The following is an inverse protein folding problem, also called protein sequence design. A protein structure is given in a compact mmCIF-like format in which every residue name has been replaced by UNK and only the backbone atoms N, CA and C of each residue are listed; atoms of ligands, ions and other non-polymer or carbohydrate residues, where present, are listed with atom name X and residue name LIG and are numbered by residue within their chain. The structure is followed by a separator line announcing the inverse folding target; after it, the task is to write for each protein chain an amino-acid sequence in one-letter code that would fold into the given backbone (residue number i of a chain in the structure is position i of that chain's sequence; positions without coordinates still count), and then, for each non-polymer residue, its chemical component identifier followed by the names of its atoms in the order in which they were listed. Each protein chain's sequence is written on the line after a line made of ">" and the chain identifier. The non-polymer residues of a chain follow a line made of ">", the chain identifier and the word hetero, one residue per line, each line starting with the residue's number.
data_IF_056073992401
#
_entry.id   IF_056073992401
#
_cell.length_a   1.000
_cell.length_b   1.000
_cell.length_c   1.000
_cell.angle_alpha   90.00
_cell.angle_beta   90.00
_cell.angle_gamma   90.00
#
_symmetry.space_group_name_H-M   'P 1'
#
loop_
_entity.id
_entity.type
_entity.pdbx_description
1 polymer ?
#
# COMPACT_ATOMS: atom_id res chain seq x y z
N UNK A 1 12.78 -7.72 -11.73
CA UNK A 1 11.67 -7.40 -11.85
C UNK A 1 11.84 -5.92 -11.58
N UNK A 2 11.41 -4.48 -12.00
CA UNK A 2 11.71 -3.06 -11.61
C UNK A 2 10.62 -2.93 -10.80
N UNK A 3 11.06 -2.32 -9.73
CA UNK A 3 10.04 -2.00 -8.23
C UNK A 3 10.25 -0.21 -8.18
N UNK A 4 9.24 0.17 -7.58
CA UNK A 4 9.07 1.49 -6.88
C UNK A 4 9.36 1.95 -5.47
N UNK A 5 10.27 1.98 -5.04
CA UNK A 5 10.32 2.45 -3.54
C UNK A 5 9.94 3.42 -3.21
N UNK A 6 8.14 3.34 -2.73
CA UNK A 6 7.48 4.57 -2.39
C UNK A 6 7.44 4.76 -0.85
N UNK A 7 8.22 6.30 -0.91
CA UNK A 7 8.20 6.50 1.07
C UNK A 7 7.31 6.31 1.80
N UNK A 8 7.39 5.69 3.01
CA UNK A 8 6.36 5.24 3.95
C UNK A 8 5.76 6.42 4.59
N UNK A 9 6.24 7.56 4.36
CA UNK A 9 6.02 9.05 5.11
C UNK A 9 4.96 9.37 4.50
N UNK A 10 4.67 9.11 3.35
CA UNK A 10 3.29 9.93 2.20
C UNK A 10 2.38 8.79 2.27
N UNK A 11 2.46 7.19 3.05
CA UNK A 11 1.52 6.14 2.51
C UNK A 11 1.29 6.10 4.63
N UNK A 12 1.49 6.24 5.33
CA UNK A 12 1.59 6.06 6.73
C UNK A 12 0.71 7.40 7.20
N UNK A 13 -0.58 7.33 6.99
CA UNK A 13 -1.36 8.95 7.31
C UNK A 13 -2.29 8.91 6.06
N UNK A 14 -3.14 10.42 6.20
CA UNK A 14 -3.57 10.60 4.89
C UNK A 14 -2.49 11.87 4.62
N UNK A 15 -2.58 11.51 3.17
CA UNK A 15 -1.28 12.65 2.42
C UNK A 15 -1.77 14.24 2.38
N UNK A 16 -3.10 14.23 2.31
CA UNK A 16 -3.44 15.73 2.06
C UNK A 16 -3.69 16.34 3.36
N UNK A 17 -3.67 15.72 4.67
CA UNK A 17 -3.53 16.38 5.94
C UNK A 17 -2.37 16.64 6.23
N UNK A 18 -1.11 16.12 5.83
CA UNK A 18 0.07 15.52 6.37
C UNK A 18 0.92 16.45 5.59
N UNK A 19 0.71 16.76 3.94
CA UNK A 19 1.74 17.59 2.85
C UNK A 19 0.51 18.44 1.99
N UNK A 20 -0.99 18.59 2.42
CA UNK A 20 -1.04 19.72 1.94
C UNK A 20 -1.73 19.14 -0.13
N UNK A 21 -1.21 17.49 -0.14
CA UNK A 21 -1.00 17.36 -1.67
C UNK A 21 -2.04 16.13 -1.70
N UNK A 22 -2.43 16.48 -2.93
CA UNK A 22 -3.86 15.50 -3.11
C UNK A 22 -3.40 13.86 -3.71
N UNK A 23 -4.31 12.99 -3.29
CA UNK A 23 -3.93 11.38 -3.51
C UNK A 23 -3.61 11.22 -5.24
N UNK A 24 -3.53 12.02 -6.52
CA UNK A 24 -3.11 11.77 -7.39
C UNK A 24 -1.60 12.11 -7.39
N UNK A 25 -0.69 12.73 -6.14
CA UNK A 25 0.50 11.88 -6.35
C UNK A 25 0.88 10.62 -6.07
N UNK A 26 -0.01 9.16 -5.55
CA UNK A 26 0.19 8.54 -5.54
C UNK A 26 0.77 7.65 -7.09
N UNK A 27 -0.52 7.74 -7.87
CA UNK A 27 0.25 7.34 -9.57
C UNK A 27 0.73 8.25 -10.44
N UNK A 28 0.82 9.51 -10.11
CA UNK A 28 2.15 10.61 -10.77
C UNK A 28 3.51 10.02 -10.09
N UNK A 29 3.84 9.69 -9.20
CA UNK A 29 5.16 9.67 -8.38
C UNK A 29 5.60 7.95 -9.38
N UNK A 30 4.77 7.18 -9.06
CA UNK A 30 4.79 5.72 -9.19
C UNK A 30 4.81 5.40 -11.14
N UNK A 31 4.49 6.87 -11.80
CA UNK A 31 4.26 6.75 -13.37
C UNK A 31 5.92 7.55 -13.77
N UNK A 32 6.19 8.78 -13.19
CA UNK A 32 7.13 9.48 -12.89
C UNK A 32 8.44 7.75 -12.74
N UNK A 33 8.57 7.16 -12.03
CA UNK A 33 9.35 6.14 -11.57
C UNK A 33 9.46 5.45 -12.39
N UNK A 34 8.62 4.48 -12.92
CA UNK A 34 8.09 3.87 -13.76
C UNK A 34 8.77 4.22 -15.03
N UNK A 35 8.39 5.12 -15.51
CA UNK A 35 9.17 5.55 -16.95
C UNK A 35 10.38 5.92 -16.91
N UNK A 36 11.60 5.73 -15.48
CA UNK A 36 12.52 6.50 -15.41
C UNK A 36 13.26 6.09 -16.21
N UNK A 37 14.33 6.93 -17.02
CA UNK A 37 15.48 6.27 -18.19
C UNK A 37 16.92 6.06 -16.86
N UNK A 38 17.93 5.28 -17.47
CA UNK A 38 19.03 5.28 -16.52
C UNK A 38 19.87 6.88 -16.45
N UNK A 39 19.04 7.73 -16.83
CA UNK A 39 20.18 9.35 -17.04
C UNK A 39 18.87 9.70 -16.16
N UNK A 40 18.27 8.77 -14.71
CA UNK A 40 17.48 9.94 -14.37
C UNK A 40 16.14 10.83 -14.96
N UNK A 41 15.87 10.84 -16.12
CA UNK A 41 14.32 11.64 -16.45
C UNK A 41 13.80 10.39 -16.90
N UNK A 42 12.44 11.16 -17.05
CA UNK A 42 11.10 10.48 -17.52
C UNK A 42 10.28 11.21 -18.23
N UNK A 43 9.30 10.61 -19.27
CA UNK A 43 8.65 11.25 -20.21
C UNK A 43 6.94 10.91 -19.66
N UNK A 44 6.24 11.49 -19.30
CA UNK A 44 5.05 11.39 -18.88
C UNK A 44 4.01 12.40 -19.65
N UNK A 45 2.31 12.40 -19.89
CA UNK A 45 1.64 13.47 -20.05
C UNK A 45 0.37 13.23 -19.14
N UNK A 46 -0.07 14.26 -18.87
CA UNK A 46 -1.19 14.26 -17.90
C UNK A 46 -2.25 13.11 -17.93
N UNK A 47 -3.07 13.07 -19.41
CA UNK A 47 -3.56 12.03 -20.11
C UNK A 47 -3.12 10.96 -19.76
N UNK A 48 -2.29 10.42 -19.53
CA UNK A 48 -1.42 9.44 -19.09
C UNK A 48 -1.60 8.57 -17.74
N UNK A 49 -1.48 9.70 -16.82
CA UNK A 49 -2.06 9.47 -15.60
C UNK A 49 -3.72 9.12 -15.28
N UNK A 50 -4.42 10.89 -15.96
CA UNK A 50 -5.58 10.48 -16.12
C UNK A 50 -6.16 8.87 -16.19
N UNK A 51 -5.66 8.40 -17.56
CA UNK A 51 -6.02 7.15 -18.21
C UNK A 51 -6.26 6.12 -16.88
N UNK A 52 -4.94 5.26 -16.23
CA UNK A 52 -4.55 4.98 -14.92
C UNK A 52 -5.69 5.29 -14.14
N UNK A 53 -6.19 6.30 -13.78
CA UNK A 53 -7.72 6.33 -13.06
C UNK A 53 -8.99 6.08 -13.86
N UNK A 54 -8.80 5.41 -15.00
CA UNK A 54 -9.69 4.60 -15.71
C UNK A 54 -10.56 5.80 -16.04
N UNK A 55 -9.98 7.26 -16.81
CA UNK A 55 -10.88 8.04 -17.40
C UNK A 55 -10.52 7.84 -18.72
N UNK A 56 -11.76 7.87 -19.20
CA UNK A 56 -11.53 7.92 -20.78
C UNK A 56 -10.49 8.93 -21.61
N UNK A 57 -9.78 8.02 -22.48
CA UNK A 57 -8.51 9.15 -23.02
C UNK A 57 -9.49 11.19 -23.88
N UNK A 58 -10.76 10.87 -24.17
CA UNK A 58 -11.55 11.88 -24.66
C UNK A 58 -12.13 12.70 -23.64
N UNK A 59 -12.11 12.42 -21.95
CA UNK A 59 -12.31 12.69 -21.47
C UNK A 59 -11.56 14.13 -20.82
N UNK A 60 -11.97 15.17 -20.94
CA UNK A 60 -11.28 16.60 -19.82
C UNK A 60 -11.86 16.36 -18.50
N UNK A 61 -11.62 16.63 -17.69
CA UNK A 61 -11.03 16.23 -15.89
C UNK A 61 -10.51 17.19 -15.42
N UNK A 62 -11.25 19.20 -15.21
CA UNK A 62 -10.45 19.91 -15.23
C UNK A 62 -10.36 19.99 -13.64
N UNK A 63 -10.65 19.12 -12.76
CA UNK A 63 -10.33 19.36 -11.90
C UNK A 63 -9.21 18.38 -11.01
N UNK A 64 -9.13 17.01 -11.65
CA UNK A 64 -8.36 16.06 -11.91
C UNK A 64 -6.55 16.59 -12.39
N UNK A 65 -6.80 17.04 -13.24
CA UNK A 65 -5.76 18.17 -13.97
C UNK A 65 -4.83 18.90 -13.36
N UNK A 66 -5.73 19.60 -13.04
CA UNK A 66 -5.12 20.89 -11.64
C UNK A 66 -4.46 20.74 -10.61
N UNK A 67 -5.35 19.43 -9.71
CA UNK A 67 -4.65 18.06 -8.91
C UNK A 67 -3.47 17.71 -9.14
N UNK A 68 -3.27 17.62 -10.90
CA UNK A 68 -2.24 16.68 -10.93
C UNK A 68 -1.11 17.89 -10.76
N UNK A 69 -1.18 18.77 -11.56
CA UNK A 69 -0.60 20.37 -11.51
C UNK A 69 0.05 20.31 -10.14
N UNK A 70 -1.10 20.72 -9.23
CA UNK A 70 -0.30 20.74 -7.77
C UNK A 70 0.62 19.65 -7.21
N UNK A 71 0.40 18.28 -7.87
CA UNK A 71 1.50 17.29 -7.31
C UNK A 71 2.67 17.56 -8.26
N UNK A 72 2.82 17.80 -9.47
CA UNK A 72 3.75 17.98 -10.16
C UNK A 72 4.11 19.42 -9.36
N UNK A 73 3.90 20.64 -8.99
CA UNK A 73 4.37 21.87 -8.12
C UNK A 73 5.12 21.45 -6.54
N UNK A 74 4.19 20.31 -6.37
CA UNK A 74 4.97 20.37 -4.60
C UNK A 74 5.68 19.40 -4.97
N UNK A 75 6.39 18.53 -5.93
CA UNK A 75 7.06 17.87 -6.32
C UNK A 75 8.51 18.37 -6.81
N UNK A 76 8.32 19.49 -7.05
CA UNK A 76 9.34 20.63 -7.54
C UNK A 76 9.88 21.42 -6.20
N UNK A 77 8.57 22.07 -6.01
CA UNK A 77 9.03 22.54 -4.58
C UNK A 77 9.71 22.12 -3.40
N UNK A 78 9.52 20.63 -3.48
CA UNK A 78 10.28 19.79 -2.27
C UNK A 78 11.66 19.12 -3.61
N UNK A 79 11.97 19.67 -4.08
CA UNK A 79 13.22 19.49 -5.23
C UNK A 79 13.68 17.55 -5.31
N UNK A 80 12.31 16.97 -5.56
CA UNK A 80 12.50 15.65 -5.89
C UNK A 80 12.01 15.15 -7.21
N UNK A 81 11.90 16.64 -8.16
CA UNK A 81 11.80 16.36 -9.81
C UNK A 81 12.50 17.71 -10.21
N UNK A 82 12.84 18.28 -11.38
CA UNK A 82 12.71 19.33 -12.16
C UNK A 82 11.89 19.32 -13.20
N UNK A 83 11.12 20.11 -13.81
CA UNK A 83 10.48 20.26 -15.05
C UNK A 83 11.18 21.62 -16.06
N UNK A 84 11.25 21.25 -17.44
CA UNK A 84 11.78 21.99 -18.13
C UNK A 84 10.07 23.35 -18.54
N UNK A 85 9.23 22.79 -18.52
CA UNK A 85 8.25 23.23 -19.02
C UNK A 85 7.67 23.87 -18.31
N UNK A 86 7.51 25.69 -18.46
CA UNK A 86 5.94 26.10 -16.96
C UNK A 86 4.74 25.28 -17.30
N UNK A 87 4.54 25.11 -16.05
CA UNK A 87 3.43 24.22 -15.87
C UNK A 87 2.06 24.69 -16.42
N UNK A 88 1.73 25.99 -16.22
CA UNK A 88 0.33 26.94 -16.51
C UNK A 88 0.24 26.92 -18.17
N UNK A 89 1.67 26.17 -18.84
CA UNK A 89 1.23 26.28 -20.42
C UNK A 89 0.75 24.65 -20.38
N UNK A 90 0.77 24.05 -19.32
CA UNK A 90 0.30 22.46 -19.81
C UNK A 90 -0.53 22.18 -20.52
N UNK A 91 -0.71 21.14 -21.41
CA UNK A 91 -2.05 20.45 -21.62
C UNK A 91 -2.18 19.25 -21.94
N UNK A 92 -3.08 18.75 -21.81
CA UNK A 92 -3.70 16.80 -21.57
C UNK A 92 -2.44 16.21 -21.99
N UNK A 93 -1.83 16.48 -23.41
CA UNK A 93 -1.19 15.42 -24.40
C UNK A 93 -0.07 16.18 -24.16
N UNK A 94 0.14 17.13 -23.30
CA UNK A 94 1.73 17.93 -23.77
C UNK A 94 2.84 16.64 -23.04
N UNK A 95 3.77 16.42 -24.13
CA UNK A 95 5.08 15.34 -23.34
C UNK A 95 5.61 16.55 -21.99
N UNK A 96 5.86 16.37 -20.69
CA UNK A 96 6.21 16.29 -20.07
C UNK A 96 7.65 15.97 -19.56
N UNK A 97 8.97 16.63 -19.95
CA UNK A 97 10.28 16.19 -19.85
C UNK A 97 10.42 16.39 -18.26
N UNK A 98 10.82 15.35 -17.26
CA UNK A 98 10.88 14.99 -15.73
C UNK A 98 12.07 14.94 -15.62
N UNK A 99 13.08 15.67 -14.92
CA UNK A 99 14.64 14.78 -14.63
C UNK A 99 13.98 14.64 -13.12
N UNK A 100 14.50 13.15 -12.43
CA UNK A 100 14.60 13.22 -11.34
C UNK A 100 15.61 13.20 -10.58
N UNK A 101 15.77 13.81 -8.76
CA UNK A 101 16.28 14.53 -8.34
C UNK A 101 16.54 12.73 -7.16
N UNK A 102 17.71 12.15 -7.37
CA UNK A 102 17.09 10.35 -7.22
C UNK A 102 17.26 10.86 -5.47
N UNK A 103 18.43 11.87 -4.85
CA UNK A 103 18.32 11.94 -3.19
C UNK A 103 17.30 12.41 -2.77
N UNK A 104 16.49 12.77 -3.05
CA UNK A 104 14.66 13.20 -2.56
C UNK A 104 13.78 12.56 -3.07
N UNK A 105 13.80 11.99 -3.94
CA UNK A 105 12.71 10.92 -4.89
C UNK A 105 12.58 10.01 -4.34
N UNK A 106 14.26 9.46 -4.63
CA UNK A 106 14.03 7.71 -3.69
C UNK A 106 13.92 7.80 -2.00
N UNK A 107 13.53 7.19 -1.60
CA UNK A 107 13.35 6.84 -0.11
C UNK A 107 14.74 5.43 -0.07
N UNK A 108 15.70 6.02 0.72
CA UNK A 108 16.57 5.30 1.20
C UNK A 108 16.57 4.20 2.66
N UNK A 109 15.59 4.90 3.48
CA UNK A 109 15.18 4.30 5.02
C UNK A 109 13.79 3.44 4.93
N UNK A 110 12.91 4.16 5.21
CA UNK A 110 11.83 3.04 5.02
C UNK A 110 10.96 3.95 4.06
N UNK A 111 10.43 2.52 3.23
CA UNK A 111 9.82 2.30 1.91
C UNK A 111 8.65 1.15 1.97
N UNK A 112 7.58 1.23 1.21
CA UNK A 112 7.33 0.00 0.60
C UNK A 112 7.44 -0.20 -0.51
N UNK A 113 7.98 -1.31 -1.24
CA UNK A 113 8.51 -1.88 -2.44
C UNK A 113 6.91 -2.01 -3.13
N UNK A 114 6.66 -1.52 -4.62
CA UNK A 114 5.81 -1.79 -5.18
C UNK A 114 5.94 -2.50 -6.50
N UNK A 115 6.17 -3.70 -7.12
CA UNK A 115 6.85 -4.18 -8.43
C UNK A 115 5.66 -3.38 -9.48
N UNK A 116 6.22 -3.68 -10.42
CA UNK A 116 5.71 -3.53 -11.93
C UNK A 116 4.38 -4.01 -12.04
N UNK A 117 4.67 -5.80 -11.46
CA UNK A 117 3.26 -6.81 -11.90
C UNK A 117 2.61 -6.25 -10.51
N UNK A 118 2.56 -5.97 -9.65
CA UNK A 118 1.61 -6.01 -8.59
C UNK A 118 0.45 -4.40 -8.82
N UNK A 119 1.39 -3.38 -9.44
CA UNK A 119 0.87 -1.74 -9.61
C UNK A 119 0.12 -2.59 -10.73
N UNK A 120 0.50 -2.76 -12.27
CA UNK A 120 -0.42 -3.31 -12.77
C UNK A 120 -1.58 -4.03 -12.75
N UNK A 121 -1.59 -5.26 -11.90
CA UNK A 121 -2.67 -6.16 -11.40
C UNK A 121 -3.48 -5.19 -10.64
N UNK A 122 -3.30 -4.02 -9.70
CA UNK A 122 -4.02 -2.71 -9.40
C UNK A 122 -4.91 -2.19 -10.56
N UNK A 123 -4.45 -1.90 -11.47
CA UNK A 123 -4.63 -0.99 -12.46
C UNK A 123 -5.45 -2.32 -13.33
N UNK A 124 -5.30 -3.21 -13.20
CA UNK A 124 -6.26 -4.06 -14.29
C UNK A 124 -8.09 -4.44 -13.09
N UNK A 125 -7.51 -3.67 -12.00
CA UNK A 125 -9.28 -3.76 -11.40
C UNK A 125 -10.08 -3.22 -12.04
N UNK A 126 -11.75 -3.93 -12.08
CA UNK A 126 -12.70 -3.60 -12.30
C UNK A 126 -12.98 -2.06 -12.40
N UNK A 127 -13.85 -1.27 -12.88
CA UNK A 127 -14.37 0.01 -13.34
C UNK A 127 -15.04 0.86 -12.10
N UNK A 128 -15.89 -0.89 -11.46
CA UNK A 128 -16.69 -0.17 -10.10
C UNK A 128 -15.91 -0.15 -9.04
N UNK A 129 -14.44 -0.58 -8.97
CA UNK A 129 -13.82 -0.19 -7.66
C UNK A 129 -12.77 1.17 -8.21
N UNK A 130 -12.42 2.13 -6.71
CA UNK A 130 -11.27 3.03 -6.96
C UNK A 130 -9.86 2.36 -7.01
N UNK A 131 -9.39 2.30 -8.21
CA UNK A 131 -8.23 2.05 -8.33
C UNK A 131 -7.02 2.60 -7.36
N UNK A 132 -7.53 3.81 -6.98
CA UNK A 132 -6.41 5.00 -6.04
C UNK A 132 -6.73 4.07 -4.63
N UNK A 133 -7.84 3.76 -4.53
CA UNK A 133 -8.22 3.64 -2.79
C UNK A 133 -7.42 2.01 -2.76
N UNK A 134 -7.53 0.87 -3.65
CA UNK A 134 -7.25 -0.04 -3.89
C UNK A 134 -5.14 -0.25 -3.46
N UNK A 135 -4.64 0.87 -4.66
CA UNK A 135 -3.44 1.32 -4.40
C UNK A 135 -3.14 1.63 -3.19
N UNK A 136 -3.55 2.90 -2.81
CA UNK A 136 -3.38 2.91 -1.63
C UNK A 136 -3.39 2.06 -0.16
N UNK A 137 -4.40 1.41 -0.52
CA UNK A 137 -4.43 0.62 0.79
C UNK A 137 -3.22 -0.89 0.53
N UNK A 138 -3.23 -0.75 -0.55
CA UNK A 138 -1.96 -2.07 -0.51
C UNK A 138 -0.99 -1.02 -0.61
N UNK A 139 -0.36 -0.30 -0.48
CA UNK A 139 0.42 0.75 0.07
C UNK A 139 0.98 0.74 0.71
N UNK A 140 -0.24 1.18 2.00
CA UNK A 140 -0.61 1.42 3.69
C UNK A 140 -0.31 -0.24 3.84
N UNK A 141 -0.69 -1.38 3.89
CA UNK A 141 -0.38 -2.87 3.67
C UNK A 141 1.40 -2.59 4.12
N UNK A 142 1.56 -2.71 2.77
CA UNK A 142 3.33 -2.91 2.53
C UNK A 142 3.78 -2.52 3.67
N UNK A 143 3.68 -1.01 3.68
CA UNK A 143 4.65 -0.26 4.48
C UNK A 143 5.26 -0.51 6.04
N UNK A 144 3.49 -1.40 6.52
CA UNK A 144 3.95 -1.99 7.34
C UNK A 144 4.89 -3.20 7.64
N UNK A 145 4.33 -4.18 6.85
CA UNK A 145 4.78 -5.30 6.55
C UNK A 145 6.04 -4.99 6.52
N UNK A 146 7.25 -4.39 6.22
CA UNK A 146 8.41 -3.64 6.20
C UNK A 146 9.28 -5.36 5.86
N UNK A 147 10.59 -5.03 5.13
CA UNK A 147 11.44 -5.66 4.65
C UNK A 147 12.57 -6.05 5.06
N UNK A 148 12.67 -7.45 5.68
CA UNK A 148 13.96 -7.81 6.17
C UNK A 148 15.22 -7.65 5.82
N UNK A 149 16.33 -6.24 6.03
CA UNK A 149 17.37 -6.68 5.04
C UNK A 149 17.67 -8.07 5.52
N UNK A 150 18.40 -8.42 4.12
CA UNK A 150 19.20 -9.59 4.08
C UNK A 150 20.64 -9.74 4.19
N UNK A 151 20.76 -10.66 4.98
CA UNK A 151 22.44 -10.92 5.60
C UNK A 151 23.14 -10.73 3.95
N UNK A 152 24.82 -10.28 3.81
CA UNK A 152 25.32 -10.00 3.04
C UNK A 152 25.84 -11.63 2.62
N UNK A 153 25.44 -12.53 2.73
CA UNK A 153 25.22 -13.90 2.78
C UNK A 153 24.60 -14.99 2.59
N UNK A 154 23.30 -14.09 2.09
CA UNK A 154 22.02 -14.61 1.44
C UNK A 154 21.25 -15.37 2.92
N UNK A 155 21.44 -15.37 4.20
CA UNK A 155 20.69 -15.92 5.06
C UNK A 155 19.61 -15.39 5.21
N UNK A 156 18.95 -15.93 5.95
CA UNK A 156 17.52 -15.32 6.76
C UNK A 156 18.56 -14.63 7.57
N UNK A 157 17.36 -13.12 8.25
CA UNK A 157 17.76 -12.37 9.56
C UNK A 157 17.76 -12.91 10.45
N UNK A 158 18.34 -13.39 11.57
CA UNK A 158 18.69 -13.98 12.72
C UNK A 158 17.35 -14.24 13.29
N UNK A 159 16.70 -12.71 13.79
CA UNK A 159 15.13 -12.60 14.37
C UNK A 159 14.21 -12.57 13.59
N UNK A 160 14.17 -13.13 12.48
CA UNK A 160 12.77 -13.36 11.92
C UNK A 160 11.54 -13.60 12.24
N UNK A 161 11.49 -14.42 13.52
CA UNK A 161 10.36 -14.39 14.34
C UNK A 161 10.10 -13.38 15.19
N UNK A 162 10.82 -12.82 15.12
CA UNK A 162 10.84 -11.55 16.25
C UNK A 162 10.15 -10.29 15.21
N UNK A 163 10.09 -10.39 13.75
CA UNK A 163 9.76 -9.46 12.76
C UNK A 163 9.26 -9.99 12.20
N UNK A 164 8.15 -10.78 12.26
CA UNK A 164 7.91 -11.20 10.69
C UNK A 164 7.22 -10.33 9.90
N UNK A 165 7.21 -10.48 8.59
CA UNK A 165 6.55 -9.79 7.39
C UNK A 165 5.33 -9.65 6.97
N UNK A 166 4.50 -9.57 8.04
CA UNK A 166 3.43 -9.24 8.23
C UNK A 166 2.40 -7.87 9.05
N UNK A 167 1.28 -7.71 8.10
CA UNK A 167 0.31 -6.81 8.82
C UNK A 167 -0.93 -7.06 9.57
N UNK A 168 -0.95 -6.81 10.45
CA UNK A 168 -2.28 -6.86 11.50
C UNK A 168 -3.12 -5.85 12.55
N UNK A 169 -2.90 -4.87 11.81
CA UNK A 169 -3.70 -3.43 12.64
C UNK A 169 -5.16 -3.91 12.22
N UNK A 170 -5.79 -3.37 12.81
CA UNK A 170 -7.41 -3.08 13.09
C UNK A 170 -7.73 -2.23 11.48
N UNK A 171 -9.34 -3.12 10.55
CA UNK A 171 -9.61 -2.13 9.87
C UNK A 171 -9.92 -0.36 9.95
N UNK A 172 -10.21 -0.23 11.39
CA UNK A 172 -10.71 0.79 12.06
C UNK A 172 -9.60 1.70 11.98
N UNK A 173 -8.46 1.24 12.62
CA UNK A 173 -6.66 1.90 12.17
C UNK A 173 -6.42 2.26 10.75
N UNK A 174 -6.45 1.67 10.12
CA UNK A 174 -6.19 1.70 8.91
C UNK A 174 -7.93 2.95 7.81
N UNK A 175 -8.80 2.82 7.85
CA UNK A 175 -9.96 4.02 7.93
C UNK A 175 -9.35 5.22 8.24
N UNK A 176 -9.36 4.96 9.65
CA UNK A 176 -8.98 6.60 9.91
C UNK A 176 -7.85 7.30 9.51
N UNK A 177 -6.56 6.33 9.50
CA UNK A 177 -5.82 6.87 9.39
C UNK A 177 -5.28 7.31 7.19
N UNK A 178 -5.95 6.50 6.49
CA UNK A 178 -6.15 6.74 5.23
C UNK A 178 -7.56 7.89 5.26
N UNK A 179 -8.58 8.30 6.10
CA UNK A 179 -9.35 8.57 5.75
C UNK A 179 -10.50 8.19 4.67
N UNK A 180 -10.50 7.08 5.11
CA UNK A 180 -11.60 6.05 3.98
C UNK A 180 -12.55 5.30 5.16
N UNK A 181 -13.95 5.04 4.52
CA UNK A 181 -14.34 4.44 5.04
C UNK A 181 -14.11 2.88 5.31
N UNK A 182 -15.22 2.37 6.43
CA UNK A 182 -14.11 0.87 6.68
C UNK A 182 -14.79 0.33 5.65
N UNK A 183 -15.73 0.23 4.92
CA UNK A 183 -16.86 -0.27 3.85
C UNK A 183 -15.83 -0.03 2.38
N UNK A 184 -14.83 0.90 2.69
CA UNK A 184 -13.89 1.09 0.76
C UNK A 184 -12.93 0.07 1.48
N UNK A 185 -12.36 0.11 2.25
CA UNK A 185 -11.48 -0.29 3.32
C UNK A 185 -11.80 -2.26 3.02
N UNK A 186 -12.27 -2.42 3.49
CA UNK A 186 -12.70 -4.04 3.22
C UNK A 186 -13.11 -4.41 1.70
N UNK A 187 -13.84 -3.33 1.15
CA UNK A 187 -14.00 -3.97 -0.72
C UNK A 187 -12.06 -4.43 -1.18
N UNK A 188 -11.51 -2.56 -1.06
CA UNK A 188 -9.87 -2.82 -1.26
C UNK A 188 -9.28 -4.37 -0.96
N UNK A 189 -9.42 -4.53 0.52
CA UNK A 189 -8.19 -6.04 0.67
C UNK A 189 -8.98 -7.45 0.14
N UNK A 190 -10.82 -7.34 0.16
CA UNK A 190 -11.38 -8.15 -0.47
C UNK A 190 -10.79 -8.44 -2.24
N UNK A 191 -10.38 -7.13 -2.68
CA UNK A 191 -9.97 -7.24 -4.45
C UNK A 191 -8.31 -8.15 -3.95
N UNK A 192 -7.75 -7.47 -3.30
CA UNK A 192 -6.61 -7.92 -2.89
C UNK A 192 -6.11 -9.04 -2.55
N UNK A 193 -7.53 -9.98 -1.85
CA UNK A 193 -7.09 -11.17 -0.79
C UNK A 193 -7.36 -12.25 -1.90
N UNK A 194 -8.54 -11.59 -2.97
CA UNK A 194 -8.94 -12.81 -4.07
C UNK A 194 -8.19 -12.94 -5.36
N UNK A 195 -8.14 -14.09 -5.81
CA UNK A 195 -8.00 -14.52 -6.93
C UNK A 195 -8.58 -14.83 -8.03
N UNK A 196 -8.97 -14.16 -9.20
CA UNK A 196 -9.39 -14.80 -10.27
C UNK A 196 -8.50 -15.33 -11.60
N UNK A 197 -9.05 -16.27 -12.47
CA UNK A 197 -8.72 -16.52 -13.37
C UNK A 197 -7.34 -15.80 -13.91
N UNK A 198 -7.50 -14.58 -14.33
CA UNK A 198 -6.56 -13.75 -14.88
C UNK A 198 -6.03 -12.71 -14.15
N UNK A 199 -5.79 -12.90 -12.56
CA UNK A 199 -5.58 -11.82 -11.57
C UNK A 199 -5.32 -12.40 -10.39
N UNK A 200 -3.97 -12.40 -10.07
CA UNK A 200 -2.97 -13.09 -8.77
C UNK A 200 -3.72 -12.55 -7.65
N UNK A 201 -3.84 -13.26 -6.46
CA UNK A 201 -4.24 -11.91 -5.50
C UNK A 201 -2.58 -11.44 -5.35
N UNK A 202 -2.56 -10.48 -4.36
CA UNK A 202 -1.56 -9.51 -4.45
C UNK A 202 -1.18 -9.77 -2.96
N UNK A 203 -2.11 -10.28 -1.69
CA UNK A 203 -2.12 -10.41 -0.13
C UNK A 203 -2.96 -12.07 0.18
N UNK A 204 -2.20 -12.13 1.55
CA UNK A 204 -3.04 -13.43 1.80
C UNK A 204 -3.10 -12.90 3.05
N UNK A 205 -4.37 -13.72 3.39
CA UNK A 205 -5.28 -12.97 4.32
C UNK A 205 -5.42 -14.87 5.34
N UNK A 206 -5.19 -14.28 6.77
CA UNK A 206 -5.02 -15.07 7.94
C UNK A 206 -6.69 -14.82 8.46
N UNK A 207 -7.29 -15.01 8.92
CA UNK A 207 -8.64 -14.79 9.43
C UNK A 207 -7.87 -15.22 11.21
N UNK A 208 -8.21 -14.08 12.28
CA UNK A 208 -7.84 -14.86 13.35
C UNK A 208 -8.86 -14.82 14.60
N UNK A 209 -9.74 -13.82 14.46
CA UNK A 209 -10.99 -14.19 15.19
C UNK A 209 -11.28 -13.31 16.56
N UNK A 210 -11.22 -13.63 17.79
CA UNK A 210 -11.39 -12.60 18.99
C UNK A 210 -11.37 -13.66 20.09
N UNK A 211 -10.70 -12.14 21.78
CA UNK A 211 -10.34 -12.53 22.58
C UNK A 211 -10.74 -12.27 23.42
N UNK A 212 -11.19 -12.69 24.35
CA UNK A 212 -11.88 -12.73 25.68
C UNK A 212 -10.84 -12.77 26.64
N UNK A 213 -9.90 -11.80 26.88
CA UNK A 213 -8.97 -11.29 28.21
C UNK A 213 -9.72 -12.26 29.34
N UNK A 214 -11.10 -11.19 29.89
CA UNK A 214 -11.50 -11.32 30.94
C UNK A 214 -12.86 -12.01 30.53
N UNK A 215 -13.54 -13.18 31.53
CA UNK A 215 -15.07 -14.33 31.63
C UNK A 215 -15.66 -13.41 31.41
N UNK A 216 -15.50 -12.13 32.22
CA UNK A 216 -16.76 -11.14 32.18
C UNK A 216 -16.93 -10.34 31.29
N UNK A 217 -16.29 -9.56 30.44
CA UNK A 217 -16.14 -8.81 29.29
C UNK A 217 -16.51 -9.81 28.25
N UNK A 218 -17.02 -8.80 26.78
CA UNK A 218 -17.48 -9.68 26.17
C UNK A 218 -16.47 -9.80 24.83
N UNK A 219 -15.89 -10.85 24.51
CA UNK A 219 -14.68 -10.72 23.55
C UNK A 219 -15.13 -9.83 22.16
N UNK A 220 -13.39 -9.37 22.55
CA UNK A 220 -12.76 -8.49 21.44
C UNK A 220 -12.76 -9.08 19.90
N UNK A 221 -12.77 -8.42 19.25
CA UNK A 221 -12.08 -8.95 17.76
C UNK A 221 -10.63 -8.20 17.47
N UNK A 222 -10.09 -9.48 16.70
CA UNK A 222 -8.59 -9.18 16.63
C UNK A 222 -8.37 -9.38 15.55
N UNK A 223 -7.49 -7.86 14.94
CA UNK A 223 -7.36 -8.05 13.62
C UNK A 223 -6.95 -8.66 13.02
N UNK A 224 -7.27 -8.99 11.46
CA UNK A 224 -6.56 -10.53 10.59
C UNK A 224 -4.97 -10.34 10.56
N UNK A 225 -3.91 -11.16 9.92
CA UNK A 225 -3.07 -11.26 9.66
C UNK A 225 -2.81 -11.22 7.86
N UNK A 226 -2.36 -9.75 7.34
CA UNK A 226 -1.92 -9.99 6.14
C UNK A 226 -0.73 -10.30 5.55
N UNK A 227 -0.48 -10.75 4.65
CA UNK A 227 1.16 -10.74 4.22
C UNK A 227 1.43 -10.86 2.85
N UNK A 228 1.82 -11.06 1.74
CA UNK A 228 2.43 -10.39 0.59
C UNK A 228 1.88 -12.11 0.11
N UNK A 229 2.08 -12.07 -1.30
CA UNK A 229 1.39 -13.21 -1.76
C UNK A 229 2.74 -13.28 -2.20
N UNK A 230 3.85 -14.42 -1.82
CA UNK A 230 5.04 -15.03 -1.91
C UNK A 230 5.53 -16.01 -1.45
N UNK A 231 6.57 -16.58 -2.23
CA UNK A 231 7.27 -18.15 -0.99
C UNK A 231 7.46 -18.02 -0.19
N UNK A 232 7.54 -18.72 1.30
CA UNK A 232 8.00 -18.53 2.40
C UNK A 232 6.13 -17.73 3.17
N UNK A 233 5.69 -17.64 2.42
CA UNK A 233 4.53 -16.57 3.48
C UNK A 233 3.61 -17.29 4.34
N UNK A 234 3.65 -18.72 4.05
CA UNK A 234 2.58 -19.54 5.50
C UNK A 234 3.58 -19.26 6.71
N UNK A 235 5.22 -19.25 6.65
CA UNK A 235 6.14 -19.26 8.14
C UNK A 235 6.07 -17.33 8.09
N UNK A 236 5.91 -17.03 7.53
CA UNK A 236 5.33 -15.26 8.19
C UNK A 236 4.14 -15.14 9.51
N UNK A 237 2.99 -15.95 8.32
CA UNK A 237 1.45 -15.96 9.13
C UNK A 237 2.38 -16.93 10.79
N UNK A 238 2.77 -17.91 10.58
CA UNK A 238 2.92 -18.27 12.34
C UNK A 238 3.43 -17.88 13.03
N UNK A 239 4.80 -17.08 12.25
CA UNK A 239 5.41 -15.91 13.21
C UNK A 239 5.10 -15.18 13.75
N UNK A 240 4.08 -14.33 12.67
CA UNK A 240 2.38 -13.16 13.30
C UNK A 240 1.83 -13.89 13.82
N UNK A 241 1.23 -14.72 14.22
CA UNK A 241 0.27 -15.36 14.80
C UNK A 241 0.79 -15.65 16.07
N UNK A 242 2.37 -16.23 16.21
CA UNK A 242 2.57 -16.55 17.56
C UNK A 242 3.22 -14.97 18.34
N UNK A 243 3.45 -13.84 17.35
CA UNK A 243 3.94 -12.29 18.06
C UNK A 243 2.15 -12.15 18.66
N UNK A 244 0.92 -12.33 18.05
CA UNK A 244 -0.28 -11.78 18.58
C UNK A 244 -1.05 -12.57 19.92
N UNK A 245 -0.50 -14.13 19.98
CA UNK A 245 -0.61 -14.63 20.72
C UNK A 245 0.21 -14.15 22.57
N UNK A 246 1.48 -13.59 22.22
CA UNK A 246 1.87 -12.97 23.14
C UNK A 246 1.91 -11.40 23.78
N UNK A 247 1.21 -11.00 22.35
CA UNK A 247 0.67 -9.51 22.44
C UNK A 247 -0.68 -9.45 23.68
N UNK A 248 -1.40 -10.50 23.30
CA UNK A 248 -2.93 -10.19 23.72
C UNK A 248 -2.48 -11.53 25.03
N UNK A 249 -1.48 -12.23 24.80
CA UNK A 249 -1.31 -12.91 26.53
C UNK A 249 -1.82 -14.16 26.57
N UNK A 250 -2.41 -14.73 25.84
CA UNK A 250 -3.33 -16.29 25.22
C UNK A 250 -1.96 -17.01 24.29
N UNK A 251 -3.06 -18.48 25.17
CA UNK A 251 -1.66 -19.71 24.71
C UNK A 251 -2.34 -20.27 23.24
N UNK A 252 -3.85 -19.59 22.76
CA UNK A 252 -3.87 -20.60 21.65
C UNK A 252 -5.59 -19.24 21.29
N UNK A 253 -5.82 -19.40 19.76
CA UNK A 253 -7.02 -18.78 19.47
C UNK A 253 -8.15 -19.92 19.38
N UNK A 254 -9.33 -19.24 19.43
CA UNK A 254 -10.63 -20.36 18.85
C UNK A 254 -11.17 -19.96 18.06
N UNK A 255 -11.65 -20.54 16.45
CA UNK A 255 -12.59 -20.02 15.87
C UNK A 255 -13.74 -20.41 16.64
N UNK A 256 -14.46 -18.90 16.50
CA UNK A 256 -16.03 -18.55 16.89
C UNK A 256 -17.37 -19.26 16.05
N UNK A 257 -18.43 -19.38 16.61
CA UNK A 257 -19.58 -20.24 15.81
C UNK A 257 -19.57 -19.57 14.57
N UNK A 258 -19.49 -18.29 14.50
CA UNK A 258 -19.11 -17.37 12.99
C UNK A 258 -18.41 -17.63 11.76
N UNK A 259 -17.17 -18.74 12.06
CA UNK A 259 -16.24 -19.03 11.54
C UNK A 259 -15.09 -18.22 11.76
N UNK A 260 -14.99 -17.42 12.95
CA UNK A 260 -14.16 -16.46 13.24
C UNK A 260 -13.39 -17.33 14.28
N UNK A 261 -12.03 -16.87 14.83
CA UNK A 261 -11.28 -17.83 15.52
C UNK A 261 -11.80 -16.78 17.17
N UNK A 262 -12.47 -17.95 18.14
CA UNK A 262 -11.91 -17.35 19.88
C UNK A 262 -10.76 -17.39 20.04
N UNK A 263 -10.06 -16.17 20.88
CA UNK A 263 -9.29 -16.90 22.26
C UNK A 263 -9.59 -17.16 23.26
N UNK A 264 -9.68 -18.42 24.18
CA UNK A 264 -9.91 -18.53 25.38
C UNK A 264 -7.82 -19.09 25.50
N UNK A 265 -8.52 -18.04 26.91
CA UNK A 265 -7.10 -18.38 28.36
C UNK A 265 -7.46 -19.61 28.89
N UNK A 266 -6.17 -20.36 28.93
CA UNK A 266 -7.07 -22.03 29.48
C UNK A 266 -6.37 -21.61 30.95
N UNK A 267 -5.63 -21.14 31.11
CA UNK A 267 -5.00 -20.62 32.51
C UNK A 267 -5.49 -19.10 33.23
N UNK A 268 -6.54 -19.56 33.52
CA UNK A 268 -7.22 -18.90 34.75
C UNK A 268 -7.39 -19.59 35.97
#
# INVERSE_FOLDING_TARGET
>A
EYFTRFPNEYIQGNIKTKFGVSRKFYITYILIDKYRSYEDYSWITIRKVLDFYGYKTTSRKPKAFKEILDVLEYMINNQMIEVKQDLDSLSYDTGIEIKIIPKNFDSTEKFAKLTSSQFDTIMMADSSLNKENILVAFLYINSYIGCRPRQDNGSEYENAKDNPEAFYRSISNMANELSMSKDTINQCIEYLTESSDDTPALLIKREVGSVQPDKSKPPQNVPNIYVLNKEGYKQEIEWALSKMLELYKVDEFYPSKSGNYRFENKKW
#
